data_IF_441003010267
#
_entry.id   IF_441003010267
#
_cell.length_a   1.000
_cell.length_b   1.000
_cell.length_c   1.000
_cell.angle_alpha   90.00
_cell.angle_beta   90.00
_cell.angle_gamma   90.00
#
_symmetry.space_group_name_H-M   'P 1'
#
loop_
_entity.id
_entity.type
_entity.pdbx_description
1 polymer ?
#
# COMPACT_ATOMS: atom_id res chain seq x y z
N UNK A 1 -6.19 -14.97 3.61
CA UNK A 1 -6.26 -13.18 4.48
C UNK A 1 -4.63 -12.82 4.44
N UNK A 2 -4.06 -11.60 4.25
CA UNK A 2 -2.94 -11.42 4.76
C UNK A 2 -2.61 -10.33 5.24
N UNK A 3 -2.02 -10.14 6.78
CA UNK A 3 -1.57 -9.65 7.65
C UNK A 3 -0.68 -8.89 7.53
N UNK A 4 -0.11 -7.94 8.08
CA UNK A 4 1.25 -7.34 8.08
C UNK A 4 1.56 -6.15 9.45
N UNK A 5 2.44 -5.63 10.22
CA UNK A 5 2.16 -5.30 11.29
C UNK A 5 3.31 -4.13 10.65
N UNK A 6 2.53 -2.56 10.83
CA UNK A 6 3.55 -1.57 10.85
C UNK A 6 4.63 -1.63 12.09
N UNK A 7 6.03 -1.12 11.82
CA UNK A 7 6.94 -1.24 12.68
C UNK A 7 7.68 0.05 11.88
N UNK A 8 8.75 0.27 13.49
CA UNK A 8 9.60 1.66 13.13
C UNK A 8 10.36 1.42 11.57
N UNK A 9 10.51 2.10 10.84
CA UNK A 9 10.91 1.88 9.57
C UNK A 9 10.09 0.69 8.39
N UNK A 10 9.10 0.65 8.59
CA UNK A 10 8.66 -0.39 7.98
C UNK A 10 7.05 -0.22 8.05
N UNK A 11 7.01 0.75 6.82
CA UNK A 11 5.59 1.50 6.64
C UNK A 11 5.22 0.83 5.20
N UNK A 12 4.17 1.50 4.67
CA UNK A 12 3.47 0.56 3.59
C UNK A 12 4.16 1.22 2.75
N UNK A 13 5.03 1.90 2.31
CA UNK A 13 5.95 1.57 1.17
C UNK A 13 6.88 0.41 0.88
N UNK A 14 7.23 0.06 1.75
CA UNK A 14 8.31 -1.23 2.37
C UNK A 14 7.28 -2.30 2.29
N UNK A 15 6.04 -2.22 3.03
CA UNK A 15 5.00 -3.68 2.44
C UNK A 15 4.56 -3.81 1.40
N UNK A 16 4.57 -2.01 0.78
CA UNK A 16 4.28 -2.94 -0.59
C UNK A 16 5.19 -3.17 -2.01
N UNK A 17 6.47 -2.83 -1.37
CA UNK A 17 8.14 -3.82 -1.83
C UNK A 17 7.96 -5.00 -1.91
N UNK A 18 7.55 -5.31 -0.39
CA UNK A 18 7.46 -6.94 -0.08
C UNK A 18 6.53 -7.57 -0.96
N UNK A 19 5.29 -7.14 -0.82
CA UNK A 19 4.43 -7.78 -1.32
C UNK A 19 4.16 -7.88 -2.97
N UNK A 20 4.33 -6.62 -3.26
CA UNK A 20 4.01 -6.36 -4.97
C UNK A 20 5.23 -5.96 -5.51
N UNK A 21 6.80 -6.32 -4.84
CA UNK A 21 7.31 -5.40 -5.90
C UNK A 21 8.07 -4.03 -6.23
N UNK A 22 7.21 -3.47 -5.91
CA UNK A 22 7.52 -1.82 -6.32
C UNK A 22 6.64 -0.93 -5.10
N UNK A 23 6.90 -0.10 -4.33
CA UNK A 23 6.73 1.18 -3.55
C UNK A 23 5.08 1.38 -3.29
N UNK A 24 5.38 2.13 -5.17
CA UNK A 24 3.92 2.76 -5.86
C UNK A 24 2.82 2.12 -5.48
N UNK A 25 2.89 1.17 -4.82
CA UNK A 25 1.08 0.39 -4.99
C UNK A 25 1.14 0.12 -3.54
N UNK A 26 1.62 1.06 -2.75
CA UNK A 26 1.24 1.91 -1.31
C UNK A 26 0.14 1.84 -1.16
N UNK A 27 -0.70 2.73 -2.16
CA UNK A 27 -1.97 3.11 -2.17
C UNK A 27 -3.06 2.84 -2.06
N UNK A 28 -2.98 0.65 -2.20
CA UNK A 28 -3.76 0.12 -2.13
C UNK A 28 -3.81 -0.65 -1.28
N UNK A 29 -2.68 -0.64 -0.28
CA UNK A 29 -2.81 -1.17 0.83
C UNK A 29 -3.78 0.00 1.56
N UNK A 30 -3.36 1.52 1.44
CA UNK A 30 -4.39 2.48 2.33
C UNK A 30 -5.73 2.32 1.57
N UNK A 31 -5.62 2.28 1.04
CA UNK A 31 -7.51 1.85 0.59
C UNK A 31 -7.92 0.86 0.70
N UNK A 32 -7.20 -0.52 1.07
CA UNK A 32 -7.98 -1.54 2.00
C UNK A 32 -8.12 -1.09 3.12
N UNK A 33 -7.17 -0.48 3.59
CA UNK A 33 -7.08 0.02 5.30
C UNK A 33 -7.88 1.05 5.74
N UNK A 34 -8.20 2.09 4.64
CA UNK A 34 -8.65 3.31 5.21
C UNK A 34 -9.14 3.88 6.19
N UNK A 35 -9.94 3.03 7.48
CA UNK A 35 -10.97 2.99 8.10
C UNK A 35 -10.19 2.96 9.34
N UNK A 36 -8.95 2.35 8.87
CA UNK A 36 -7.73 2.33 10.41
C UNK A 36 -6.69 3.29 10.00
N UNK A 37 -6.30 3.82 9.30
CA UNK A 37 -5.30 4.66 8.82
C UNK A 37 -5.78 6.39 8.26
N UNK A 38 -5.65 7.10 8.99
CA UNK A 38 -6.37 8.46 9.06
C UNK A 38 -5.27 9.06 8.10
N UNK A 39 -3.97 9.20 8.21
CA UNK A 39 -3.26 9.74 7.47
C UNK A 39 -2.06 8.62 7.03
N UNK A 40 -1.88 8.53 5.81
CA UNK A 40 -0.92 7.76 5.13
C UNK A 40 0.39 7.96 5.63
N UNK A 41 1.25 9.27 5.64
CA UNK A 41 2.14 9.73 6.39
C UNK A 41 2.25 9.50 7.77
N UNK A 42 1.40 8.93 8.53
CA UNK A 42 1.90 9.25 9.88
C UNK A 42 1.13 7.52 10.48
N UNK A 43 1.27 6.98 10.00
CA UNK A 43 0.79 5.31 10.56
C UNK A 43 1.65 4.88 11.60
N UNK A 44 0.95 4.32 12.84
CA UNK A 44 1.42 4.04 14.36
C UNK A 44 2.14 2.72 13.66
N UNK A 45 3.24 2.80 13.99
CA UNK A 45 4.14 1.44 14.54
C UNK A 45 3.05 0.44 15.95
N UNK A 46 2.47 -0.87 14.99
CA UNK A 46 1.91 -1.55 15.93
C UNK A 46 0.15 -1.89 15.19
N UNK A 47 0.09 -1.11 14.71
CA UNK A 47 -1.02 -0.97 13.56
C UNK A 47 -0.92 -2.43 12.66
N UNK A 48 -1.80 -2.90 12.84
CA UNK A 48 -2.27 -4.58 11.49
C UNK A 48 -2.67 -3.88 10.68
N UNK A 49 -2.04 -4.05 9.37
CA UNK A 49 -2.77 -3.53 8.38
C UNK A 49 -3.29 -5.11 7.34
N UNK A 50 -4.73 -5.16 6.34
CA UNK A 50 -4.69 -6.21 5.41
C UNK A 50 -3.69 -6.02 4.35
N UNK A 51 -2.82 -6.37 3.89
CA UNK A 51 -2.65 -6.99 2.34
C UNK A 51 -3.87 -7.23 1.37
N UNK A 52 -4.27 -6.25 0.57
CA UNK A 52 -5.18 -7.08 -0.43
C UNK A 52 -4.61 -7.94 -1.56
N UNK A 53 -5.03 -8.89 -2.13
CA UNK A 53 -4.11 -9.20 -3.04
C UNK A 53 -4.60 -8.57 -4.63
N UNK A 54 -3.18 -8.85 -5.07
CA UNK A 54 -2.66 -8.20 -6.45
C UNK A 54 -4.38 -8.15 -7.12
N UNK A 55 -4.33 -8.98 -7.59
CA UNK A 55 -5.85 -8.64 -8.51
C UNK A 55 -6.54 -8.05 -8.04
N UNK A 56 -7.01 -8.05 -7.16
CA UNK A 56 -8.17 -6.76 -6.14
C UNK A 56 -8.36 -5.34 -6.98
N UNK A 57 -6.95 -4.73 -7.16
CA UNK A 57 -6.56 -3.48 -7.83
C UNK A 57 -5.90 -3.68 -8.61
N UNK A 58 -5.54 -4.80 -9.98
CA UNK A 58 -5.07 -4.94 -11.54
C UNK A 58 -3.45 -4.40 -10.23
N UNK A 59 -2.80 -4.88 -9.60
CA UNK A 59 -1.56 -4.60 -9.42
C UNK A 59 -0.86 -5.69 -10.01
N UNK A 60 0.36 -4.86 -10.58
CA UNK A 60 1.28 -5.89 -11.75
C UNK A 60 2.45 -5.00 -11.73
N UNK A 61 3.50 -4.90 -11.40
CA UNK A 61 5.10 -4.37 -11.07
C UNK A 61 5.35 -4.45 -12.50
N UNK A 62 5.15 -5.19 -13.51
CA UNK A 62 5.46 -5.31 -14.78
C UNK A 62 4.81 -4.22 -15.96
N UNK A 63 3.84 -3.84 -15.35
CA UNK A 63 3.12 -3.18 -16.59
C UNK A 63 2.80 -1.44 -15.92
N UNK A 64 3.85 -1.07 -16.87
CA UNK A 64 3.54 0.53 -16.73
C UNK A 64 1.92 1.42 -16.59
N UNK A 65 1.19 0.96 -16.94
CA UNK A 65 0.03 1.45 -16.45
C UNK A 65 -0.32 0.83 -15.40
N UNK A 66 -0.07 -0.31 -14.59
CA UNK A 66 -0.39 -0.74 -13.24
C UNK A 66 0.10 0.44 -12.30
N UNK A 67 1.47 0.82 -12.52
CA UNK A 67 2.39 1.62 -11.86
C UNK A 67 1.77 3.32 -12.12
N UNK A 68 1.44 3.48 -13.31
CA UNK A 68 0.63 4.92 -13.88
C UNK A 68 -0.54 5.20 -12.62
N UNK A 69 -1.12 4.21 -12.72
CA UNK A 69 -2.60 4.95 -11.83
C UNK A 69 -2.40 4.20 -10.50
N UNK A 70 -1.31 3.88 -9.66
CA UNK A 70 -0.72 3.67 -8.50
C UNK A 70 -0.14 5.09 -7.79
N UNK A 71 0.17 5.79 -9.06
CA UNK A 71 1.30 7.10 -8.94
C UNK A 71 -0.24 8.32 -9.26
N UNK A 72 -0.95 8.33 -10.08
CA UNK A 72 -1.87 9.13 -9.80
C UNK A 72 -2.59 9.01 -8.56
N UNK A 73 -3.03 7.99 -8.24
CA UNK A 73 -4.16 7.69 -6.89
C UNK A 73 -3.07 8.36 -5.81
N UNK A 74 -1.87 8.44 -5.81
CA UNK A 74 -0.95 9.31 -4.85
C UNK A 74 -1.10 10.17 -4.71
N UNK A 75 -1.41 11.01 -6.05
CA UNK A 75 -1.31 12.44 -5.88
C UNK A 75 -2.78 12.88 -5.17
N UNK A 76 -3.83 12.39 -5.71
CA UNK A 76 -4.78 12.45 -5.33
C UNK A 76 -4.75 11.96 -3.63
N UNK A 77 -4.77 10.99 -3.02
CA UNK A 77 -3.87 10.94 -1.86
C UNK A 77 -3.35 12.03 -0.60
N UNK A 78 -1.88 12.29 -1.18
CA UNK A 78 -1.56 13.42 -0.93
C UNK A 78 -1.33 14.87 -1.31
#
# INVERSE_FOLDING_TARGET
>A
EIVDTVKTNYFLTKMSRKYYGRYEFWVYIYEENKSKIKNPNSVSPGLVVVIPPAEKYGINKDDPESVRKAKELAEKIL
#
